data_IF_999994674075
#
_entry.id   IF_999994674075
#
_cell.length_a   1.000
_cell.length_b   1.000
_cell.length_c   1.000
_cell.angle_alpha   90.00
_cell.angle_beta   90.00
_cell.angle_gamma   90.00
#
_symmetry.space_group_name_H-M   'P 1'
#
loop_
_entity.id
_entity.type
_entity.pdbx_description
1 polymer ?
#
# COMPACT_ATOMS: atom_id res chain seq x y z
N UNK A 1 5.29 1.56 -28.76
CA UNK A 1 4.30 1.88 -27.95
C UNK A 1 3.71 0.47 -27.60
N UNK A 2 3.32 0.14 -26.04
CA UNK A 2 2.54 -0.83 -26.25
C UNK A 2 1.48 -0.47 -26.05
N UNK A 3 0.33 -1.65 -26.95
CA UNK A 3 -1.20 -1.09 -26.84
C UNK A 3 -1.73 -1.14 -25.98
N UNK A 4 -1.84 -1.94 -24.72
CA UNK A 4 -2.25 -1.93 -23.39
C UNK A 4 -1.82 -0.93 -23.00
N UNK A 5 -1.35 -0.03 -23.01
CA UNK A 5 -0.76 0.43 -22.43
C UNK A 5 -2.30 2.37 -22.54
N UNK A 6 -2.90 1.71 -23.54
CA UNK A 6 -3.87 2.98 -23.60
C UNK A 6 -4.81 2.07 -22.84
N UNK A 7 -5.40 1.51 -21.91
CA UNK A 7 -5.85 1.42 -20.75
C UNK A 7 -6.22 2.62 -19.81
N UNK A 8 -5.46 3.36 -19.64
CA UNK A 8 -4.71 4.37 -18.92
C UNK A 8 -5.41 5.68 -19.65
N UNK A 9 -6.03 5.57 -20.84
CA UNK A 9 -6.76 6.83 -21.61
C UNK A 9 -8.20 6.03 -22.09
N UNK A 10 -8.99 6.04 -21.19
CA UNK A 10 -10.48 5.25 -21.78
C UNK A 10 -11.19 6.27 -22.80
N UNK A 11 -11.21 7.46 -22.95
CA UNK A 11 -11.96 8.32 -23.73
C UNK A 11 -11.40 8.35 -24.91
N UNK A 12 -10.19 7.57 -25.89
CA UNK A 12 -9.01 7.97 -26.69
C UNK A 12 -9.81 6.96 -27.91
N UNK A 13 -9.72 7.78 -29.17
CA UNK A 13 -10.46 6.73 -29.86
C UNK A 13 -9.87 5.82 -30.13
N UNK A 14 -8.60 5.34 -29.93
CA UNK A 14 -8.05 4.32 -30.03
C UNK A 14 -7.70 3.36 -29.12
N UNK A 15 -8.19 3.94 -27.90
CA UNK A 15 -8.86 3.14 -26.77
C UNK A 15 -9.87 1.76 -27.21
N UNK A 16 -10.51 2.74 -28.05
CA UNK A 16 -12.13 2.62 -28.52
C UNK A 16 -11.59 1.06 -29.43
N UNK A 17 -11.08 1.73 -30.16
CA UNK A 17 -10.81 0.17 -31.22
C UNK A 17 -9.97 -1.26 -30.51
N UNK A 18 -8.89 -0.48 -29.57
CA UNK A 18 -8.24 -1.60 -28.53
C UNK A 18 -9.10 -2.87 -27.90
N UNK A 19 -10.37 -1.65 -27.88
CA UNK A 19 -11.59 -2.80 -26.51
C UNK A 19 -12.18 -3.83 -27.82
N UNK A 20 -12.45 -2.56 -29.09
CA UNK A 20 -13.50 -3.77 -30.39
C UNK A 20 -12.59 -5.21 -30.81
N UNK A 21 -10.86 -4.44 -30.70
CA UNK A 21 -10.07 -5.90 -31.10
C UNK A 21 -9.46 -6.63 -29.65
N UNK A 22 -10.54 -6.48 -28.73
CA UNK A 22 -10.22 -7.69 -27.95
C UNK A 22 -8.55 -7.16 -26.79
N UNK A 23 -7.64 -6.97 -27.52
CA UNK A 23 -6.66 -6.29 -26.61
C UNK A 23 -6.72 -5.52 -25.13
N UNK A 24 -8.01 -5.15 -25.03
CA UNK A 24 -8.52 -5.13 -23.55
C UNK A 24 -9.68 -5.01 -23.31
N UNK A 25 -9.71 -5.20 -21.80
CA UNK A 25 -11.40 -5.66 -21.68
C UNK A 25 -11.42 -4.21 -21.07
N UNK A 26 -12.92 -3.95 -21.32
CA UNK A 26 -13.77 -2.63 -21.13
C UNK A 26 -13.48 -2.72 -19.42
N UNK A 27 -13.59 -3.60 -18.77
CA UNK A 27 -13.02 -3.55 -17.22
C UNK A 27 -12.17 -2.60 -16.71
N UNK A 28 -11.17 -3.21 -17.54
CA UNK A 28 -9.61 -2.92 -17.14
C UNK A 28 -9.24 -1.17 -17.36
N UNK A 29 -9.95 -1.07 -18.68
CA UNK A 29 -10.14 0.52 -18.34
C UNK A 29 -11.12 1.57 -17.97
N UNK A 30 -11.36 1.09 -16.90
CA UNK A 30 -12.52 1.75 -15.87
C UNK A 30 -11.62 2.25 -14.72
N UNK A 31 -11.78 3.87 -14.67
CA UNK A 31 -11.18 4.45 -13.63
C UNK A 31 -10.68 3.65 -12.20
N UNK A 32 -11.81 2.96 -11.59
CA UNK A 32 -11.65 2.36 -10.33
C UNK A 32 -11.05 1.40 -10.42
N UNK A 33 -10.78 0.62 -11.46
CA UNK A 33 -9.60 -0.95 -11.95
C UNK A 33 -8.42 -0.05 -11.70
N UNK A 34 -8.07 0.74 -12.64
CA UNK A 34 -6.90 1.86 -13.19
C UNK A 34 -6.11 1.73 -11.49
N UNK A 35 -7.30 2.57 -10.72
CA UNK A 35 -6.86 2.97 -9.74
C UNK A 35 -6.56 1.90 -8.53
N UNK A 36 -7.57 1.02 -8.59
CA UNK A 36 -7.21 -0.55 -7.85
C UNK A 36 -5.91 -1.06 -8.16
N UNK A 37 -5.98 -1.42 -9.45
CA UNK A 37 -4.56 -1.68 -9.97
C UNK A 37 -2.95 -1.39 -10.06
N UNK A 38 -3.19 0.19 -10.24
CA UNK A 38 -1.99 0.84 -9.89
C UNK A 38 -1.49 1.14 -8.47
N UNK A 39 -2.87 1.00 -7.44
CA UNK A 39 -2.38 0.78 -5.68
C UNK A 39 -1.45 -0.30 -5.53
N UNK A 40 -2.66 -1.29 -6.38
CA UNK A 40 -1.76 -2.76 -6.00
C UNK A 40 -0.60 -3.23 -6.34
N UNK A 41 -0.21 -2.30 -8.16
CA UNK A 41 1.16 -2.51 -8.66
C UNK A 41 2.03 -2.13 -8.62
N UNK A 42 1.52 -0.92 -7.31
CA UNK A 42 2.73 0.10 -7.07
C UNK A 42 3.16 -0.76 -5.57
N UNK A 43 4.07 -1.81 -6.62
CA UNK A 43 5.29 -2.44 -5.68
C UNK A 43 6.52 -1.74 -5.49
N UNK A 44 5.96 -0.14 -5.44
CA UNK A 44 7.36 0.64 -4.77
C UNK A 44 7.16 0.73 -3.47
N UNK A 45 8.65 0.34 -3.18
CA UNK A 45 9.32 0.19 -1.54
C UNK A 45 9.63 1.73 -1.01
N UNK A 46 9.20 2.56 0.04
CA UNK A 46 9.58 3.40 0.12
C UNK A 46 11.41 3.65 0.61
N UNK A 47 12.04 4.81 -0.24
CA UNK A 47 13.72 4.56 0.06
C UNK A 47 14.51 6.14 0.60
N UNK A 48 15.29 5.43 1.57
CA UNK A 48 16.07 7.18 1.85
C UNK A 48 17.10 7.50 0.86
N UNK A 49 17.52 6.99 -0.31
CA UNK A 49 18.31 7.24 -1.29
C UNK A 49 17.94 7.26 -2.46
N UNK A 50 17.96 8.05 -3.59
CA UNK A 50 18.46 9.37 -3.43
C UNK A 50 17.63 10.05 -2.50
N UNK A 51 18.05 11.38 -1.97
CA UNK A 51 17.41 12.93 -1.13
C UNK A 51 16.91 13.59 -2.32
N UNK A 52 15.39 12.87 -3.15
CA UNK A 52 15.33 14.02 -3.70
C UNK A 52 13.95 14.42 -3.69
N UNK A 53 13.06 15.26 -3.95
CA UNK A 53 11.75 16.15 -4.03
C UNK A 53 11.36 14.85 -4.63
N UNK A 54 11.05 14.69 -6.01
CA UNK A 54 10.74 13.49 -6.48
C UNK A 54 10.66 11.95 -5.58
N UNK A 55 11.45 11.81 -4.96
CA UNK A 55 11.66 10.55 -4.29
C UNK A 55 10.78 10.88 -2.78
N UNK A 56 10.87 11.92 -1.96
CA UNK A 56 10.40 12.13 -0.96
C UNK A 56 8.76 12.33 -1.28
N UNK A 57 8.01 13.01 -2.51
CA UNK A 57 6.58 12.49 -2.98
C UNK A 57 6.53 11.09 -3.06
N UNK A 58 7.27 10.26 -4.02
CA UNK A 58 7.08 9.31 -3.99
C UNK A 58 7.03 8.48 -2.79
N UNK A 59 7.71 8.41 -1.53
CA UNK A 59 7.67 7.99 -0.27
C UNK A 59 6.25 8.65 0.46
N UNK A 60 6.01 9.85 0.36
CA UNK A 60 4.98 10.11 0.63
C UNK A 60 3.30 9.61 0.21
N UNK A 61 3.64 9.50 -0.96
CA UNK A 61 2.25 8.56 -1.96
C UNK A 61 2.21 7.62 -1.14
N UNK A 62 3.34 6.64 -0.95
CA UNK A 62 2.94 5.08 -0.42
C UNK A 62 2.26 5.61 0.70
N UNK A 63 2.54 6.47 1.75
CA UNK A 63 2.13 6.51 3.12
C UNK A 63 0.00 6.60 3.09
N UNK A 64 -0.14 7.73 1.87
CA UNK A 64 -1.01 7.67 1.49
C UNK A 64 -2.28 6.24 0.94
N UNK A 65 -1.68 5.52 0.25
CA UNK A 65 -1.77 4.80 -0.80
C UNK A 65 -2.51 3.60 0.55
N UNK A 66 -1.79 3.77 1.70
CA UNK A 66 -1.63 2.58 2.47
C UNK A 66 -2.68 3.39 3.95
N UNK A 67 -3.15 4.38 3.58
CA UNK A 67 -3.73 4.74 4.62
C UNK A 67 -2.99 5.15 6.18
N UNK A 68 -1.88 5.24 6.00
CA UNK A 68 -0.94 5.46 7.00
C UNK A 68 -0.58 7.52 7.49
N UNK A 69 -1.62 8.15 6.41
CA UNK A 69 -0.93 9.25 6.62
C UNK A 69 -2.67 9.94 6.34
N UNK A 70 -2.65 11.40 6.82
CA UNK A 70 -4.11 11.94 7.03
C UNK A 70 -3.94 13.33 6.03
N UNK A 71 -4.74 13.03 4.93
CA UNK A 71 -4.36 14.21 3.86
C UNK A 71 -4.22 15.57 4.06
N UNK A 72 -4.39 15.90 5.19
CA UNK A 72 -4.82 17.29 5.76
C UNK A 72 -3.42 17.79 6.28
N UNK A 73 -2.76 16.88 6.68
CA UNK A 73 -1.15 16.84 7.02
C UNK A 73 -0.48 16.91 6.02
N UNK A 74 -0.61 15.40 5.07
CA UNK A 74 0.17 15.47 3.67
C UNK A 74 0.21 17.33 3.22
N UNK A 75 -1.01 17.85 2.85
CA UNK A 75 -1.57 18.51 2.25
C UNK A 75 -0.61 20.11 2.72
N UNK A 76 -0.34 20.09 4.04
CA UNK A 76 -0.11 21.22 4.79
C UNK A 76 1.74 20.73 4.83
N UNK A 77 2.09 19.58 4.43
CA UNK A 77 3.98 19.63 4.49
C UNK A 77 4.07 19.66 3.18
N UNK A 78 3.29 19.48 2.27
CA UNK A 78 3.82 19.60 0.70
C UNK A 78 3.61 20.69 0.47
N UNK A 79 2.43 21.86 0.56
CA UNK A 79 2.24 22.88 -0.05
C UNK A 79 2.74 24.27 1.20
N UNK A 80 3.06 23.76 2.23
CA UNK A 80 3.52 24.97 3.19
C UNK A 80 4.88 25.17 3.22
N UNK A 81 5.28 26.41 3.54
CA UNK A 81 6.68 27.03 2.80
C UNK A 81 7.54 27.47 4.44
N UNK A 82 6.32 27.09 5.41
CA UNK A 82 6.69 27.50 6.96
C UNK A 82 7.79 26.41 7.55
N UNK A 83 8.81 26.53 8.23
CA UNK A 83 9.63 25.72 9.06
C UNK A 83 9.44 24.27 9.33
N UNK A 84 8.04 24.84 9.91
CA UNK A 84 7.29 23.44 10.58
C UNK A 84 6.67 22.53 9.43
N UNK A 85 5.94 23.26 7.99
CA UNK A 85 5.82 22.15 6.87
C UNK A 85 7.12 21.82 6.78
N UNK A 86 8.44 21.62 6.37
CA UNK A 86 9.37 20.88 6.19
C UNK A 86 10.03 20.22 7.02
N UNK A 87 9.74 20.50 8.30
CA UNK A 87 10.05 19.43 9.43
C UNK A 87 9.25 18.12 9.37
N UNK A 88 7.51 18.62 9.26
CA UNK A 88 6.91 17.79 8.74
C UNK A 88 6.52 16.62 7.65
N UNK A 89 6.94 17.23 6.64
CA UNK A 89 7.69 16.18 5.28
C UNK A 89 8.54 15.57 5.37
N UNK A 90 9.92 15.79 6.53
CA UNK A 90 10.93 15.19 6.55
C UNK A 90 10.38 14.09 7.75
N UNK A 91 9.67 14.00 8.59
CA UNK A 91 9.09 13.27 9.21
C UNK A 91 7.76 12.07 8.31
N UNK A 92 7.12 12.84 7.94
CA UNK A 92 6.56 11.62 6.66
C UNK A 92 7.46 10.78 5.81
N UNK A 93 8.33 11.41 5.29
CA UNK A 93 9.71 10.91 4.70
C UNK A 93 10.65 9.60 5.32
N UNK A 94 10.74 9.93 6.74
CA UNK A 94 11.29 9.18 7.44
C UNK A 94 9.75 8.08 8.18
N UNK A 95 9.20 8.17 8.14
CA UNK A 95 7.83 7.36 8.36
C UNK A 95 7.65 6.44 7.44
N UNK A 96 7.26 7.13 6.27
CA UNK A 96 7.70 6.19 5.06
C UNK A 96 8.24 5.31 5.29
N UNK A 97 9.62 5.37 5.57
CA UNK A 97 10.68 4.35 5.07
C UNK A 97 10.60 3.31 5.84
N UNK A 98 10.68 3.71 7.67
CA UNK A 98 10.12 2.94 8.86
C UNK A 98 9.17 1.75 8.33
N UNK A 99 8.18 2.57 7.75
CA UNK A 99 6.30 1.76 7.66
C UNK A 99 6.48 0.50 6.46
N UNK A 100 7.38 1.53 5.32
CA UNK A 100 7.37 0.63 4.41
C UNK A 100 8.73 -0.62 4.45
N UNK A 101 9.68 -0.65 5.10
CA UNK A 101 10.28 -1.98 5.56
C UNK A 101 9.97 -2.51 6.26
N UNK A 102 8.89 -2.47 7.21
CA UNK A 102 8.40 -3.25 7.87
C UNK A 102 6.85 -4.06 7.20
N UNK A 103 5.86 -3.81 6.85
CA UNK A 103 4.91 -3.30 6.21
C UNK A 103 5.10 -3.55 4.57
N UNK A 104 5.94 -2.85 4.12
CA UNK A 104 5.72 -3.29 2.41
C UNK A 104 6.40 -4.96 1.96
N UNK A 105 6.35 -4.57 0.85
CA UNK A 105 6.77 -5.94 0.05
C UNK A 105 7.92 -6.48 -0.01
N UNK A 106 8.14 -7.70 0.82
CA UNK A 106 9.47 -8.25 1.03
C UNK A 106 9.84 -7.69 2.85
N UNK A 107 9.16 -6.72 3.25
CA UNK A 107 9.71 -5.86 4.39
C UNK A 107 9.70 -7.06 5.37
N UNK A 108 10.11 -7.04 6.66
CA UNK A 108 10.05 -8.26 8.00
C UNK A 108 8.84 -8.88 8.23
N UNK A 109 7.64 -8.07 8.16
CA UNK A 109 6.36 -8.56 8.15
C UNK A 109 6.15 -9.49 7.47
N UNK A 110 6.54 -9.79 5.98
CA UNK A 110 6.55 -10.19 5.01
C UNK A 110 7.20 -11.83 5.36
N UNK A 111 8.74 -11.32 5.46
CA UNK A 111 9.80 -12.32 5.70
C UNK A 111 9.82 -13.44 7.09
N UNK A 112 8.74 -12.75 7.98
CA UNK A 112 8.82 -13.59 9.14
C UNK A 112 7.36 -13.21 9.71
N UNK A 113 6.19 -14.69 9.44
CA UNK A 113 4.94 -14.87 9.43
C UNK A 113 4.72 -14.84 10.67
N UNK A 114 5.54 -14.90 11.45
CA UNK A 114 5.28 -15.13 12.98
C UNK A 114 5.14 -14.09 13.69
N UNK A 115 5.74 -12.52 12.94
CA UNK A 115 4.88 -11.54 13.48
C UNK A 115 3.62 -11.05 13.38
N UNK A 116 3.34 -11.30 12.00
CA UNK A 116 2.13 -11.27 11.91
C UNK A 116 0.90 -11.67 12.92
N UNK A 117 1.81 -13.16 13.42
CA UNK A 117 0.77 -14.18 13.88
C UNK A 117 0.74 -13.02 15.03
N UNK A 118 1.71 -12.57 15.61
CA UNK A 118 1.61 -11.58 17.04
C UNK A 118 1.10 -10.77 16.79
N UNK A 119 1.20 -9.68 16.07
CA UNK A 119 0.21 -8.38 15.92
C UNK A 119 -1.56 -9.16 15.84
N UNK A 120 -1.68 -10.27 15.56
CA UNK A 120 -3.37 -10.44 14.82
C UNK A 120 -3.59 -10.98 16.58
N UNK A 121 -2.52 -11.74 17.20
CA UNK A 121 -2.77 -12.34 18.58
C UNK A 121 -3.25 -10.82 19.32
N UNK A 122 -2.33 -9.94 19.41
CA UNK A 122 -2.24 -8.84 20.22
C UNK A 122 -3.55 -8.29 19.86
N UNK A 123 -4.12 -7.98 18.44
CA UNK A 123 -5.23 -7.44 18.09
C UNK A 123 -6.59 -7.87 18.78
N UNK A 124 -6.55 -9.00 18.81
CA UNK A 124 -8.06 -9.67 19.34
C UNK A 124 -7.85 -9.50 20.81
N UNK A 125 -6.54 -9.56 21.42
CA UNK A 125 -6.48 -9.26 22.96
C UNK A 125 -7.05 -7.64 23.24
N UNK A 126 -7.01 -7.07 22.62
CA UNK A 126 -7.12 -5.36 22.56
C UNK A 126 -8.85 -5.10 22.17
N UNK A 127 -8.80 -6.24 21.20
CA UNK A 127 -10.64 -6.71 20.78
C UNK A 127 -11.33 -7.02 22.27
N UNK A 128 -10.94 -7.87 23.51
CA UNK A 128 -11.77 -8.02 24.38
C UNK A 128 -11.94 -10.09 23.95
N UNK A 129 -11.86 -9.99 22.57
CA UNK A 129 -12.29 -11.31 21.69
C UNK A 129 -11.31 -12.42 21.79
N UNK A 130 -10.72 -12.69 23.29
CA UNK A 130 -10.20 -13.86 23.86
C UNK A 130 -10.97 -15.75 23.51
N UNK A 131 -12.06 -15.54 23.02
CA UNK A 131 -12.72 -16.54 23.44
C UNK A 131 -12.24 -16.97 21.85
N UNK A 132 -12.21 -16.22 20.49
CA UNK A 132 -12.00 -16.78 19.21
C UNK A 132 -10.64 -17.19 19.31
N UNK A 133 -9.96 -16.48 19.75
CA UNK A 133 -8.24 -16.01 19.63
C UNK A 133 -8.04 -17.94 20.63
N UNK A 134 -8.34 -17.62 21.81
CA UNK A 134 -8.39 -19.33 22.23
C UNK A 134 -8.72 -20.74 21.28
N UNK A 135 -9.86 -20.64 20.29
CA UNK A 135 -11.21 -21.31 19.58
C UNK A 135 -9.52 -21.64 18.39
N UNK A 136 -9.30 -20.76 17.98
CA UNK A 136 -8.04 -20.77 17.05
C UNK A 136 -6.94 -21.46 17.44
N UNK A 137 -6.35 -21.13 18.88
CA UNK A 137 -5.30 -21.53 19.16
C UNK A 137 -5.31 -23.12 19.23
N UNK A 138 -6.05 -23.33 19.62
CA UNK A 138 -7.10 -24.83 20.40
C UNK A 138 -6.96 -25.43 18.52
N UNK A 139 -7.60 -25.32 17.81
CA UNK A 139 -7.81 -25.64 16.80
C UNK A 139 -6.49 -26.52 15.98
N UNK A 140 -5.69 -25.38 15.68
CA UNK A 140 -4.48 -25.54 15.12
C UNK A 140 -3.26 -26.64 15.98
N UNK A 141 -3.40 -26.63 17.41
CA UNK A 141 -2.75 -27.43 18.45
C UNK A 141 -3.57 -28.85 18.08
N UNK A 142 -4.74 -28.90 17.36
CA UNK A 142 -4.99 -30.55 17.16
C UNK A 142 -4.77 -30.97 15.80
N UNK A 143 -4.95 -29.53 14.87
CA UNK A 143 -4.39 -30.34 13.03
C UNK A 143 -2.52 -29.98 13.56
N UNK A 144 -2.14 -29.78 14.51
CA UNK A 144 -1.13 -30.13 14.38
C UNK A 144 -0.21 -31.30 15.42
N UNK A 145 -0.70 -32.20 16.31
CA UNK A 145 -0.63 -33.12 16.63
C UNK A 145 -1.08 -34.57 15.94
N UNK A 146 -2.40 -33.99 15.11
CA UNK A 146 -3.01 -35.49 13.90
C UNK A 146 -2.41 -35.62 12.73
N UNK A 147 -0.82 -34.83 12.64
CA UNK A 147 0.15 -35.13 11.53
C UNK A 147 1.44 -36.20 12.35
#
# INVERSE_FOLDING_TARGET
FHLYSLQYFPNYPLTKKAIEDKHIQPKEAKIENLLARTTKNFAYVPRLLPYTEKQILQNIIWLIVNNHAKDSIVKFSIFGDSLSSKLCLNYLNFKSIVLGKILGIGGVVWRNPWITRFINGAKYIVKGDLKTLRLKIRKRIILSKGK
#
